data_IF_425433774827
#
_entry.id   IF_425433774827
#
_cell.length_a   1.000
_cell.length_b   1.000
_cell.length_c   1.000
_cell.angle_alpha   90.00
_cell.angle_beta   90.00
_cell.angle_gamma   90.00
#
_symmetry.space_group_name_H-M   'P 1'
#
loop_
_entity.id
_entity.type
_entity.pdbx_description
1 polymer ?
#
# COMPACT_ATOMS: atom_id res chain seq x y z
N UNK A 1 -6.26 -17.11 -13.23
CA UNK A 1 -6.26 -15.66 -14.18
C UNK A 1 -5.43 -15.01 -13.82
N UNK A 2 -4.41 -15.02 -15.07
CA UNK A 2 -2.88 -13.74 -14.97
C UNK A 2 -3.41 -12.53 -15.49
N UNK A 3 -3.80 -12.18 -14.26
CA UNK A 3 -4.10 -10.38 -14.00
C UNK A 3 -3.06 -9.44 -14.16
N UNK A 4 -2.77 -8.60 -15.51
CA UNK A 4 -1.44 -7.67 -15.39
C UNK A 4 -1.23 -7.10 -14.89
N UNK A 5 0.47 -7.23 -14.47
CA UNK A 5 0.92 -6.26 -13.21
C UNK A 5 0.88 -4.95 -13.65
N UNK A 6 0.32 -4.42 -12.30
CA UNK A 6 0.68 -2.68 -12.92
C UNK A 6 2.42 -1.92 -12.44
N UNK A 7 2.12 -1.45 -13.76
CA UNK A 7 3.89 -0.81 -13.64
C UNK A 7 3.69 0.89 -13.38
N UNK A 8 4.42 1.71 -13.32
CA UNK A 8 4.83 2.62 -13.52
C UNK A 8 5.15 3.11 -14.95
N UNK A 9 4.86 3.92 -15.11
CA UNK A 9 4.63 4.31 -17.10
C UNK A 9 4.97 5.83 -17.12
N UNK A 10 5.83 6.28 -17.27
CA UNK A 10 5.49 8.27 -17.90
C UNK A 10 4.46 8.48 -18.67
N UNK A 11 4.51 7.84 -19.78
CA UNK A 11 3.44 7.98 -20.99
C UNK A 11 2.14 7.93 -20.98
N UNK A 12 1.54 6.73 -20.36
CA UNK A 12 0.39 6.44 -20.28
C UNK A 12 -0.07 6.18 -19.00
N UNK A 13 0.32 6.00 -18.00
CA UNK A 13 0.47 5.87 -16.70
C UNK A 13 -0.78 6.81 -16.43
N UNK A 14 -2.10 6.76 -15.35
CA UNK A 14 -2.48 7.53 -14.78
C UNK A 14 -1.47 8.33 -13.65
N UNK A 15 -2.30 9.34 -12.87
CA UNK A 15 -1.28 9.93 -11.73
C UNK A 15 -2.19 9.45 -11.04
N UNK A 16 -1.22 9.13 -9.94
CA UNK A 16 -1.73 8.43 -9.07
C UNK A 16 -0.44 9.25 -7.51
N UNK A 17 -0.94 9.49 -6.07
CA UNK A 17 -0.27 9.90 -5.76
C UNK A 17 -0.27 8.87 -3.64
N UNK A 18 0.29 9.02 -3.28
CA UNK A 18 0.88 8.19 -1.94
C UNK A 18 1.82 9.10 -0.91
N UNK A 19 1.20 9.60 0.26
CA UNK A 19 2.04 9.89 1.19
C UNK A 19 2.66 8.72 2.21
N UNK A 20 3.84 8.85 2.45
CA UNK A 20 4.44 8.09 3.26
C UNK A 20 4.87 8.82 4.49
N UNK A 21 4.96 7.58 5.48
CA UNK A 21 6.52 8.36 6.89
C UNK A 21 6.67 7.02 7.40
N UNK A 22 7.79 7.20 7.71
CA UNK A 22 8.31 6.04 8.62
C UNK A 22 8.22 5.60 9.83
N UNK A 23 7.19 4.91 10.75
CA UNK A 23 6.92 4.34 11.56
C UNK A 23 8.12 3.95 12.67
N UNK A 24 8.77 3.33 12.18
CA UNK A 24 9.92 2.37 12.42
C UNK A 24 10.69 1.83 11.53
N UNK A 25 12.47 1.92 11.67
CA UNK A 25 13.18 1.76 10.98
C UNK A 25 13.87 0.12 11.75
N UNK A 26 14.05 -0.84 10.63
CA UNK A 26 14.64 -1.97 11.25
C UNK A 26 16.02 -1.94 10.16
N UNK A 27 16.77 -2.69 10.08
CA UNK A 27 18.32 -3.45 9.11
C UNK A 27 17.48 -4.21 7.92
N UNK A 28 16.86 -4.82 7.59
CA UNK A 28 16.54 -5.38 6.96
C UNK A 28 14.43 -5.13 6.68
N UNK A 29 13.89 -4.15 7.19
CA UNK A 29 12.73 -3.75 7.19
C UNK A 29 12.00 -2.85 7.77
N UNK A 30 11.53 -1.97 7.52
CA UNK A 30 10.93 -0.87 8.33
C UNK A 30 9.29 -1.40 8.16
N UNK A 31 8.56 -0.31 9.24
CA UNK A 31 7.14 -0.47 9.28
C UNK A 31 6.74 1.44 8.71
N UNK A 32 6.06 1.17 7.68
CA UNK A 32 5.82 2.36 6.68
C UNK A 32 4.17 2.71 7.06
N UNK A 33 3.64 4.12 7.28
CA UNK A 33 2.40 4.36 7.67
C UNK A 33 2.12 4.80 5.84
N UNK A 34 0.68 4.60 5.26
CA UNK A 34 0.90 4.88 3.63
C UNK A 34 -0.48 5.96 3.53
N UNK A 35 -0.49 6.82 2.95
CA UNK A 35 -1.98 7.49 2.90
C UNK A 35 -2.16 7.98 1.27
N UNK A 36 -2.97 6.45 0.89
CA UNK A 36 -2.67 6.93 -0.80
C UNK A 36 -4.02 8.14 -1.24
N UNK A 37 -3.43 9.62 -2.05
CA UNK A 37 -4.52 10.03 -2.14
C UNK A 37 -5.31 9.91 -3.30
N UNK A 38 -4.67 9.01 -4.45
CA UNK A 38 -5.14 8.18 -4.99
C UNK A 38 -5.51 6.77 -4.73
N UNK A 39 -6.80 5.86 -5.60
CA UNK A 39 -7.29 4.74 -5.70
C UNK A 39 -6.59 3.86 -6.94
N UNK A 40 -5.70 4.15 -7.63
CA UNK A 40 -4.89 3.49 -8.59
C UNK A 40 -4.61 1.32 -8.19
N UNK A 41 -5.03 0.78 -9.35
CA UNK A 41 -4.67 -0.42 -9.17
C UNK A 41 -3.33 -0.52 -8.44
N UNK A 42 -3.03 -1.31 -7.57
CA UNK A 42 -1.94 -1.64 -7.03
C UNK A 42 -1.26 -0.86 -6.30
N UNK A 43 -1.44 0.62 -6.59
CA UNK A 43 -0.59 1.71 -6.31
C UNK A 43 0.30 1.63 -4.94
N UNK A 44 -0.13 1.55 -4.08
CA UNK A 44 0.90 1.28 -2.87
C UNK A 44 1.55 0.06 -2.77
N UNK A 45 1.58 -0.74 -3.88
CA UNK A 45 2.77 -2.23 -3.86
C UNK A 45 3.63 -1.76 -5.03
N UNK A 46 3.22 -1.00 -5.96
CA UNK A 46 4.25 -0.34 -7.40
C UNK A 46 4.63 0.51 -6.67
N UNK A 47 4.03 1.27 -6.00
CA UNK A 47 5.03 2.65 -5.19
C UNK A 47 6.10 2.32 -4.29
N UNK A 48 5.96 1.82 -3.59
CA UNK A 48 6.64 1.04 -2.48
C UNK A 48 7.72 0.14 -3.39
N UNK A 49 7.40 -0.46 -4.51
CA UNK A 49 8.58 -0.74 -5.55
C UNK A 49 9.70 -0.16 -6.21
N UNK A 50 8.46 0.74 -6.47
CA UNK A 50 9.33 2.25 -7.57
C UNK A 50 10.74 3.06 -6.41
N UNK A 51 10.16 2.77 -5.20
CA UNK A 51 11.12 3.75 -4.59
C UNK A 51 12.01 2.39 -3.61
N UNK A 52 12.35 1.27 -4.05
CA UNK A 52 13.23 0.43 -4.16
C UNK A 52 13.06 -0.35 -2.29
N UNK A 53 11.51 -0.45 -1.99
CA UNK A 53 11.31 -1.06 -0.78
C UNK A 53 9.74 -1.74 -0.94
N UNK A 54 9.99 -2.85 -1.53
CA UNK A 54 8.78 -3.62 -1.54
C UNK A 54 8.42 -4.27 -0.29
N UNK A 55 6.63 -4.29 -0.46
CA UNK A 55 5.97 -4.66 0.43
C UNK A 55 6.28 -6.28 0.82
N UNK A 56 6.99 -6.69 2.16
CA UNK A 56 6.99 -7.40 2.34
C UNK A 56 5.38 -8.72 2.26
N UNK A 57 5.74 -10.22 2.03
CA UNK A 57 4.80 -11.36 0.97
C UNK A 57 4.19 -11.12 0.22
N UNK A 58 4.54 -9.78 -0.51
CA UNK A 58 3.63 -9.65 -1.52
C UNK A 58 4.05 -10.42 -2.93
N UNK A 59 2.71 -11.03 -3.58
CA UNK A 59 2.89 -12.42 -4.73
C UNK A 59 3.53 -12.07 -5.82
N UNK A 60 2.97 -10.52 -5.96
CA UNK A 60 3.12 -10.17 -7.17
C UNK A 60 4.81 -9.72 -7.96
N UNK A 61 5.40 -8.57 -6.60
CA UNK A 61 6.52 -7.53 -6.91
C UNK A 61 7.31 -8.03 -5.66
N UNK A 62 6.99 -8.58 -4.73
CA UNK A 62 8.39 -9.03 -4.07
C UNK A 62 8.75 -10.92 -4.64
N UNK A 63 10.34 -10.46 -4.11
CA UNK A 63 11.10 -12.07 -4.57
C UNK A 63 12.35 -12.04 -3.24
N UNK A 64 12.53 -13.40 -2.95
CA UNK A 64 13.52 -13.93 -2.17
C UNK A 64 13.04 -13.75 -0.66
N UNK A 65 14.20 -13.47 0.25
CA UNK A 65 13.39 -12.94 1.76
C UNK A 65 12.46 -12.60 1.79
N UNK A 66 12.01 -11.23 0.84
CA UNK A 66 10.83 -10.63 1.56
C UNK A 66 9.65 -10.83 0.69
N UNK A 67 9.69 -12.30 -0.23
CA UNK A 67 8.37 -12.94 -0.94
C UNK A 67 8.05 -14.14 0.35
N UNK A 68 8.61 -14.03 1.45
CA UNK A 68 9.08 -15.81 2.39
C UNK A 68 7.76 -15.57 3.59
N UNK A 69 7.04 -14.14 3.70
CA UNK A 69 6.14 -13.60 4.09
C UNK A 69 4.78 -14.51 4.25
N UNK A 70 3.88 -14.67 5.33
CA UNK A 70 2.57 -15.57 5.10
C UNK A 70 1.65 -14.89 4.17
N UNK A 71 1.98 -13.43 4.32
CA UNK A 71 0.90 -12.78 3.59
C UNK A 71 1.51 -11.29 2.83
N UNK A 72 0.58 -10.86 2.50
CA UNK A 72 1.01 -9.28 2.07
C UNK A 72 0.78 -8.88 3.24
N UNK A 73 2.26 -7.83 4.06
CA UNK A 73 2.01 -7.09 5.02
C UNK A 73 1.52 -5.82 4.56
N UNK A 74 0.36 -5.89 3.95
CA UNK A 74 -0.45 -4.43 4.06
C UNK A 74 -1.74 -4.48 4.69
N UNK A 75 -1.81 -3.55 5.77
CA UNK A 75 -3.40 -3.20 6.33
C UNK A 75 -4.15 -1.88 5.95
N UNK A 76 -5.27 -2.31 5.53
CA UNK A 76 -6.22 -0.93 5.89
C UNK A 76 -6.71 -0.56 7.53
N UNK A 77 -5.20 0.05 8.14
CA UNK A 77 -5.59 0.61 9.08
C UNK A 77 -7.04 1.64 9.81
N UNK A 78 -6.90 2.50 8.65
CA UNK A 78 -8.26 3.50 9.13
C UNK A 78 -8.51 3.93 7.76
N UNK A 79 -10.22 4.05 7.91
CA UNK A 79 -10.72 4.87 7.12
C UNK A 79 -11.67 5.77 7.12
N UNK A 80 -11.43 6.95 6.97
CA UNK A 80 -12.34 8.39 7.07
C UNK A 80 -13.38 8.69 6.10
N UNK A 81 -14.25 8.91 6.10
CA UNK A 81 -15.51 9.37 5.17
C UNK A 81 -16.47 10.54 5.13
N UNK A 82 -17.06 10.93 4.68
CA UNK A 82 -18.14 12.04 5.15
C UNK A 82 -19.37 10.61 4.88
N UNK A 83 -20.27 10.78 6.39
CA UNK A 83 -21.37 9.80 6.26
C UNK A 83 -22.29 9.90 4.80
N UNK A 84 -22.83 9.40 4.10
CA UNK A 84 -23.52 9.46 2.82
C UNK A 84 -24.87 10.19 3.10
N UNK A 85 -25.54 9.65 4.29
CA UNK A 85 -26.85 10.94 5.16
C UNK A 85 -26.17 11.80 5.41
N UNK A 86 -26.19 13.01 5.37
CA UNK A 86 -26.31 14.05 6.08
C UNK A 86 -24.49 14.82 6.15
N UNK A 87 -23.88 13.73 5.43
CA UNK A 87 -21.97 14.60 5.56
C UNK A 87 -21.09 14.71 6.95
N UNK A 88 -21.67 13.84 7.86
CA UNK A 88 -21.01 13.83 8.90
C UNK A 88 -19.91 12.66 8.86
N UNK A 89 -18.94 13.54 9.66
CA UNK A 89 -17.35 13.08 9.78
C UNK A 89 -17.55 11.54 9.94
N UNK A 90 -17.13 10.21 9.55
CA UNK A 90 -17.31 8.91 10.20
C UNK A 90 -15.90 8.34 10.11
N UNK A 91 -15.32 7.87 10.97
CA UNK A 91 -14.06 7.09 10.93
C UNK A 91 -13.87 5.60 11.70
N UNK A 92 -13.88 4.95 10.85
CA UNK A 92 -13.47 3.48 11.66
C UNK A 92 -12.03 3.10 11.40
N UNK A 93 -11.44 1.91 12.53
CA UNK A 93 -10.31 1.52 12.73
C UNK A 93 -10.63 -0.14 12.83
N UNK A 94 -9.15 -0.90 12.13
CA UNK A 94 -9.58 -2.11 12.63
C UNK A 94 -7.50 -2.26 12.59
N UNK A 95 -7.56 -3.00 14.13
CA UNK A 95 -6.44 -3.26 14.57
C UNK A 95 -5.42 -3.74 13.43
N UNK A 96 -3.93 -3.59 13.16
CA UNK A 96 -3.28 -4.20 12.70
C UNK A 96 -2.47 -5.76 13.18
N UNK A 97 -2.39 -7.28 12.73
CA UNK A 97 -1.88 -7.92 13.35
C UNK A 97 -0.26 -8.46 12.98
N UNK A 98 0.03 -7.18 12.91
CA UNK A 98 1.34 -7.63 12.03
C UNK A 98 2.24 -5.79 12.67
#
# INVERSE_FOLDING_TARGET
PNRPLQKVCHETGRAALTEWRVLRAGDEESRVRLSPKTGRSHQLRVHLLALGHVILGDPLYAQGAARDFPRLMLHSEELRLRHPDGGAGVKFRAAVQF
#
